data_IF_530747074877
#
_entry.id   IF_530747074877
#
_cell.length_a   1.000
_cell.length_b   1.000
_cell.length_c   1.000
_cell.angle_alpha   90.00
_cell.angle_beta   90.00
_cell.angle_gamma   90.00
#
_symmetry.space_group_name_H-M   'P 1'
#
loop_
_entity.id
_entity.type
_entity.pdbx_description
1 polymer ?
#
# COMPACT_ATOMS: atom_id res chain seq x y z
N UNK A 1 11.82 -19.09 13.04
CA UNK A 1 12.55 -19.08 11.68
C UNK A 1 11.43 -18.59 10.25
N UNK A 2 11.19 -17.26 10.40
CA UNK A 2 10.73 -16.83 9.34
C UNK A 2 11.40 -16.25 8.02
N UNK A 3 11.43 -17.49 7.06
CA UNK A 3 12.08 -17.24 5.25
C UNK A 3 11.79 -15.66 4.64
N UNK A 4 11.76 -14.93 5.07
CA UNK A 4 11.88 -14.04 3.95
C UNK A 4 12.53 -12.75 4.66
N UNK A 5 13.71 -12.36 3.69
CA UNK A 5 15.48 -11.51 4.26
C UNK A 5 14.98 -10.01 4.23
N UNK A 6 13.88 -9.46 4.77
CA UNK A 6 13.55 -7.94 5.08
C UNK A 6 12.43 -8.54 6.10
N UNK A 7 12.99 -8.75 6.95
CA UNK A 7 11.92 -8.87 8.50
C UNK A 7 11.57 -7.19 9.48
N UNK A 8 11.58 -6.33 8.38
CA UNK A 8 11.58 -4.68 8.47
C UNK A 8 9.98 -4.05 7.95
N UNK A 9 9.07 -4.01 8.91
CA UNK A 9 7.40 -3.58 8.11
C UNK A 9 8.25 -2.07 7.00
N UNK A 10 7.27 -1.91 6.13
CA UNK A 10 7.59 -1.18 5.20
C UNK A 10 6.95 0.13 4.94
N UNK A 11 7.63 1.06 5.76
CA UNK A 11 6.94 2.17 6.09
C UNK A 11 6.41 3.13 4.74
N UNK A 12 5.58 4.34 5.09
CA UNK A 12 5.59 4.91 3.39
C UNK A 12 6.74 6.16 3.79
N UNK A 13 7.05 6.93 2.33
CA UNK A 13 7.23 7.78 2.01
C UNK A 13 7.83 8.97 3.17
N UNK A 14 6.78 9.42 3.64
CA UNK A 14 6.26 10.45 4.91
C UNK A 14 6.90 9.94 6.04
N UNK A 15 7.12 8.92 6.55
CA UNK A 15 8.41 8.58 7.86
C UNK A 15 9.95 8.37 7.67
N UNK A 16 10.32 8.77 6.29
CA UNK A 16 11.75 9.14 6.00
C UNK A 16 12.71 10.05 7.18
N UNK A 17 13.23 9.08 7.43
CA UNK A 17 14.31 9.86 8.92
C UNK A 17 13.88 9.46 10.38
N UNK A 18 12.67 8.30 10.92
CA UNK A 18 12.43 7.99 12.29
C UNK A 18 13.19 6.57 11.75
N UNK A 19 13.53 6.27 12.94
CA UNK A 19 14.92 5.10 13.57
C UNK A 19 14.49 4.10 12.55
N UNK A 20 15.37 3.84 12.08
CA UNK A 20 15.89 2.81 10.63
C UNK A 20 16.12 1.51 11.20
N UNK A 21 16.67 1.04 12.27
CA UNK A 21 16.51 -0.16 12.72
C UNK A 21 15.08 -0.99 13.00
N UNK A 22 13.59 0.08 12.85
CA UNK A 22 12.58 -1.25 13.13
C UNK A 22 12.14 -0.71 11.79
N UNK A 23 12.31 -0.05 10.98
CA UNK A 23 11.88 1.02 10.29
C UNK A 23 12.27 1.58 8.91
N UNK A 24 12.10 0.34 7.60
CA UNK A 24 12.48 0.74 6.55
C UNK A 24 11.91 1.83 5.53
N UNK A 25 12.42 2.82 5.03
CA UNK A 25 11.64 3.77 4.33
C UNK A 25 12.36 4.11 3.23
N UNK A 26 11.34 4.70 1.90
CA UNK A 26 12.29 5.06 0.91
C UNK A 26 12.88 6.05 0.69
N UNK A 27 13.69 5.47 0.18
CA UNK A 27 15.43 6.26 -0.21
C UNK A 27 14.79 7.47 -1.43
N UNK A 28 15.20 8.80 -0.89
CA UNK A 28 14.73 9.88 -2.13
C UNK A 28 16.12 10.21 -2.16
N UNK A 29 17.14 10.17 -2.97
CA UNK A 29 18.41 10.30 -3.73
C UNK A 29 19.11 9.74 -4.63
N UNK A 30 20.36 10.39 -5.16
CA UNK A 30 21.22 9.79 -6.17
C UNK A 30 22.22 9.25 -5.63
N UNK A 31 22.41 9.21 -4.11
CA UNK A 31 23.27 8.70 -3.60
C UNK A 31 23.22 7.18 -2.80
N UNK A 32 21.99 6.21 -3.51
CA UNK A 32 21.29 5.42 -3.17
C UNK A 32 22.33 3.87 -2.39
N UNK A 33 22.24 3.56 -1.41
CA UNK A 33 23.47 2.46 -0.86
C UNK A 33 22.06 1.58 -1.76
N UNK A 34 22.62 -0.12 -1.65
CA UNK A 34 22.49 -0.83 -3.08
C UNK A 34 21.30 -1.72 -2.34
N UNK A 35 20.75 -1.38 -1.24
CA UNK A 35 20.19 -2.12 -0.52
C UNK A 35 18.58 -1.70 -0.52
N UNK A 36 18.66 -0.56 -1.34
CA UNK A 36 17.58 0.82 -1.40
C UNK A 36 16.81 0.42 -2.78
N UNK A 37 17.13 -0.10 -3.33
CA UNK A 37 16.74 -0.17 -4.58
C UNK A 37 15.50 -1.07 -5.00
N UNK A 38 15.82 -2.65 -4.20
CA UNK A 38 14.71 -3.45 -4.02
C UNK A 38 13.67 -2.85 -2.96
N UNK A 39 14.18 -2.20 -2.23
CA UNK A 39 13.37 -2.00 -1.53
C UNK A 39 12.20 -0.81 -2.01
N UNK A 40 12.90 0.18 -2.33
CA UNK A 40 12.03 0.95 -3.34
C UNK A 40 11.01 0.57 -4.73
N UNK A 41 11.70 -0.58 -5.17
CA UNK A 41 11.00 -1.26 -6.06
C UNK A 41 9.38 -1.78 -5.50
N UNK A 42 9.94 -2.68 -4.24
CA UNK A 42 8.72 -3.30 -3.50
C UNK A 42 7.99 -1.93 -2.98
N UNK A 43 8.42 -1.01 -2.98
CA UNK A 43 7.40 -0.02 -2.55
C UNK A 43 6.72 0.49 -3.24
N UNK A 44 6.96 1.25 -4.56
CA UNK A 44 6.71 1.49 -5.78
C UNK A 44 5.50 0.69 -6.15
N UNK A 45 5.83 -1.13 -6.46
CA UNK A 45 4.78 -2.04 -6.64
C UNK A 45 3.55 -2.00 -5.82
N UNK A 46 3.67 -1.87 -4.65
CA UNK A 46 2.14 -1.37 -3.70
C UNK A 46 1.99 -0.62 -3.64
N UNK A 47 2.14 1.20 -3.91
CA UNK A 47 2.24 2.16 -4.26
C UNK A 47 0.80 1.75 -5.62
N UNK A 48 1.69 1.33 -6.47
CA UNK A 48 1.24 1.31 -8.03
C UNK A 48 -0.50 0.70 -8.18
N UNK A 49 -0.50 -0.80 -6.85
CA UNK A 49 -1.83 -1.00 -6.78
C UNK A 49 -3.02 -0.11 -6.24
N UNK A 50 -2.53 0.35 -5.25
CA UNK A 50 -3.61 1.19 -4.19
C UNK A 50 -3.97 2.14 -5.04
N UNK A 51 -3.27 2.96 -6.19
CA UNK A 51 -3.42 4.14 -7.12
C UNK A 51 -4.24 3.52 -8.21
N UNK A 52 -4.13 2.54 -8.78
CA UNK A 52 -4.94 2.08 -9.95
C UNK A 52 -6.39 1.83 -9.03
N UNK A 53 -6.25 1.10 -8.00
CA UNK A 53 -7.85 1.07 -7.32
C UNK A 53 -8.23 2.22 -6.98
N UNK A 54 -7.31 3.92 -6.66
CA UNK A 54 -8.06 4.49 -6.27
C UNK A 54 -8.63 5.80 -7.78
N UNK A 55 -7.90 5.14 -9.05
CA UNK A 55 -7.96 5.88 -9.79
C UNK A 55 -9.46 5.44 -10.88
N UNK A 56 -9.41 4.11 -10.57
CA UNK A 56 -10.62 3.49 -10.72
C UNK A 56 -12.16 3.57 -10.08
N UNK A 57 -11.75 3.90 -8.34
CA UNK A 57 -12.92 4.72 -7.64
C UNK A 57 -13.01 5.44 -7.99
N UNK A 58 -12.12 6.30 -8.27
CA UNK A 58 -12.52 8.03 -8.88
C UNK A 58 -13.32 8.28 -10.10
N UNK A 59 -12.72 7.25 -11.26
CA UNK A 59 -13.01 6.82 -12.35
C UNK A 59 -14.84 6.36 -12.29
N UNK A 60 -15.42 6.02 -11.31
CA UNK A 60 -16.51 5.58 -11.08
C UNK A 60 -17.42 6.66 -10.43
N UNK A 61 -16.63 7.83 -9.82
CA UNK A 61 -17.44 8.79 -9.00
C UNK A 61 -17.70 8.33 -7.33
N UNK A 62 -17.66 6.72 -7.43
CA UNK A 62 -18.02 5.90 -5.86
C UNK A 62 -17.46 7.24 -5.07
N UNK A 63 -16.62 7.63 -4.36
CA UNK A 63 -16.17 8.44 -3.65
C UNK A 63 -16.86 10.04 -3.52
N UNK A 64 -17.33 10.28 -4.48
CA UNK A 64 -18.55 11.39 -4.21
C UNK A 64 -19.60 11.14 -3.65
N UNK A 65 -19.82 9.80 -3.63
CA UNK A 65 -21.56 9.50 -3.28
C UNK A 65 -21.43 9.16 -1.19
N UNK A 66 -19.65 8.84 -1.43
CA UNK A 66 -19.69 8.17 0.53
C UNK A 66 -18.73 9.50 1.12
N UNK A 67 -19.23 10.80 0.56
CA UNK A 67 -18.27 11.95 0.97
C UNK A 67 -19.00 12.25 2.74
N UNK A 68 -20.20 11.30 3.05
CA UNK A 68 -21.24 12.39 4.45
C UNK A 68 -20.95 10.90 5.14
N UNK A 69 -20.78 10.01 4.81
CA UNK A 69 -20.39 8.53 5.92
C UNK A 69 -19.67 7.64 5.84
N UNK A 70 -19.21 7.68 7.08
CA UNK A 70 -18.12 6.58 7.10
C UNK A 70 -18.84 5.48 7.45
N UNK A 71 -19.60 4.98 8.10
CA UNK A 71 -20.36 3.49 8.57
C UNK A 71 -20.81 2.65 6.79
N UNK A 72 -20.95 3.95 5.85
CA UNK A 72 -21.30 3.03 4.32
C UNK A 72 -19.55 3.49 3.51
N UNK A 73 -18.78 3.80 3.68
CA UNK A 73 -17.70 3.85 3.65
C UNK A 73 -17.07 2.71 3.90
N UNK A 74 -16.77 2.08 5.46
CA UNK A 74 -16.48 0.58 5.89
C UNK A 74 -17.21 -0.46 5.17
N UNK A 75 -18.93 -0.15 4.89
CA UNK A 75 -19.45 -1.02 4.47
C UNK A 75 -19.28 -1.82 3.41
N UNK A 76 -18.21 -0.68 2.00
CA UNK A 76 -18.66 -0.41 1.07
C UNK A 76 -16.81 -1.12 1.27
N UNK A 77 -16.22 -0.73 1.79
CA UNK A 77 -14.84 -1.06 1.45
C UNK A 77 -14.62 -2.54 2.18
N UNK A 78 -15.66 -3.26 3.59
CA UNK A 78 -15.64 -4.45 3.76
C UNK A 78 -16.51 -5.60 2.48
N UNK A 79 -17.26 -4.92 1.49
CA UNK A 79 -17.50 -5.83 0.79
C UNK A 79 -16.48 -6.10 -0.49
N UNK A 80 -15.49 -5.13 -0.41
CA UNK A 80 -14.84 -4.77 -1.70
C UNK A 80 -13.51 -6.38 -1.00
N UNK A 81 -13.35 -6.16 0.61
CA UNK A 81 -11.97 -6.96 0.33
C UNK A 81 -12.83 -8.57 0.42
N UNK A 82 -14.00 -8.70 0.93
CA UNK A 82 -14.66 -9.89 0.77
C UNK A 82 -14.30 -10.78 0.02
N UNK A 83 -14.96 -9.57 -1.24
CA UNK A 83 -15.14 -9.41 -2.70
C UNK A 83 -13.72 -10.13 -3.35
N UNK A 84 -12.78 -9.53 -3.23
CA UNK A 84 -11.17 -9.52 -3.65
C UNK A 84 -10.74 -10.88 -2.99
N UNK A 85 -10.97 -11.45 -1.37
CA UNK A 85 -10.23 -12.39 -1.20
C UNK A 85 -11.13 -13.60 -1.31
N UNK A 86 -12.17 -13.63 -1.87
CA UNK A 86 -13.08 -14.70 -2.94
C UNK A 86 -12.34 -14.88 -4.03
N UNK A 87 -12.59 -13.71 -5.13
CA UNK A 87 -11.69 -13.61 -6.50
C UNK A 87 -9.86 -14.53 -6.06
N UNK A 88 -8.84 -14.23 -4.90
CA UNK A 88 -7.98 -14.46 -4.80
C UNK A 88 -7.92 -16.38 -4.19
N UNK A 89 -9.21 -16.46 -4.21
CA UNK A 89 -8.75 -18.06 -3.60
C UNK A 89 -9.29 -19.04 -4.81
N UNK A 90 -10.17 -18.48 -5.51
CA UNK A 90 -10.76 -19.13 -6.95
C UNK A 90 -9.80 -19.19 -8.04
N UNK A 91 -8.04 -18.82 -7.67
CA UNK A 91 -7.07 -18.39 -8.77
C UNK A 91 -6.10 -19.25 -7.85
#
# INVERSE_FOLDING_TARGET
>A
MSDTGLTCPLADKGYQGLDTDNIAAPWNGSNKPPYTTDYNRLHSQLRDRGERIFAQLKKWRILHKLRCNSHHATNITHAISVFNSHEQKTR
#
